data_IF_466944506530
#
_entry.id   IF_466944506530
#
_cell.length_a   1.000
_cell.length_b   1.000
_cell.length_c   1.000
_cell.angle_alpha   90.00
_cell.angle_beta   90.00
_cell.angle_gamma   90.00
#
_symmetry.space_group_name_H-M   'P 1'
#
loop_
_entity.id
_entity.type
_entity.pdbx_description
1 polymer ?
#
# COMPACT_ATOMS: atom_id res chain seq x y z
N UNK A 1 -16.38 -4.55 13.02
CA UNK A 1 -16.72 -4.30 11.51
C UNK A 1 -16.20 -4.74 10.40
N UNK A 2 -16.02 -5.74 9.87
CA UNK A 2 -15.02 -6.16 8.62
C UNK A 2 -15.92 -5.98 7.42
N UNK A 3 -15.11 -4.44 6.87
CA UNK A 3 -15.79 -4.16 5.42
C UNK A 3 -14.98 -5.35 4.29
N UNK A 4 -15.79 -5.59 3.88
CA UNK A 4 -15.30 -7.03 2.45
C UNK A 4 -14.07 -6.55 1.79
N UNK A 5 -13.21 -7.69 1.35
CA UNK A 5 -11.92 -7.59 1.02
C UNK A 5 -12.16 -6.87 -0.42
N UNK A 6 -11.21 -5.63 -0.47
CA UNK A 6 -11.80 -5.46 -1.37
C UNK A 6 -10.48 -5.86 -2.73
N UNK A 7 -11.17 -6.10 -3.76
CA UNK A 7 -9.90 -6.81 -4.80
C UNK A 7 -9.29 -5.85 -5.40
N UNK A 8 -9.40 -4.59 -5.17
CA UNK A 8 -8.65 -3.23 -5.30
C UNK A 8 -7.44 -3.04 -4.62
N UNK A 9 -8.06 -2.85 -3.34
CA UNK A 9 -6.80 -3.09 -2.51
C UNK A 9 -6.08 -3.97 -1.25
N UNK A 10 -7.10 -5.29 -1.93
CA UNK A 10 -6.11 -6.36 -1.11
C UNK A 10 -6.34 -6.48 0.29
N UNK A 11 -6.96 -5.50 0.17
CA UNK A 11 -7.29 -5.25 2.05
C UNK A 11 -9.03 -4.26 2.42
N UNK A 12 -9.31 -4.49 3.39
CA UNK A 12 -10.32 -3.70 4.00
C UNK A 12 -10.30 -2.33 3.84
N UNK A 13 -11.58 -1.43 3.39
CA UNK A 13 -11.15 0.34 3.92
C UNK A 13 -10.55 0.83 4.99
N UNK A 14 -10.80 -0.50 6.25
CA UNK A 14 -10.73 0.03 7.39
C UNK A 14 -8.80 -0.27 7.57
N UNK A 15 -8.39 -1.05 7.31
CA UNK A 15 -6.85 -1.37 6.81
C UNK A 15 -6.31 0.04 6.33
N UNK A 16 -6.55 0.26 5.04
CA UNK A 16 -5.70 1.61 4.62
C UNK A 16 -5.98 2.52 5.38
N UNK A 17 -6.88 2.88 6.14
CA UNK A 17 -6.72 4.05 6.89
C UNK A 17 -5.61 3.96 8.31
N UNK A 18 -5.95 2.55 8.90
CA UNK A 18 -4.63 2.66 9.45
C UNK A 18 -3.55 2.57 9.23
N UNK A 19 -2.96 1.99 7.75
CA UNK A 19 -1.76 2.42 7.45
C UNK A 19 -1.23 3.86 7.09
N UNK A 20 -2.50 4.56 6.45
CA UNK A 20 -2.40 6.21 6.43
C UNK A 20 -2.22 6.92 7.83
N UNK A 21 -2.71 6.38 8.86
CA UNK A 21 -2.05 6.88 10.52
C UNK A 21 -1.04 6.50 10.95
N UNK A 22 -0.63 5.01 10.47
CA UNK A 22 0.62 5.14 11.55
C UNK A 22 1.91 5.38 10.08
N UNK A 23 1.76 5.64 8.56
CA UNK A 23 2.24 6.51 7.80
C UNK A 23 2.74 7.99 8.01
N UNK A 24 1.58 8.83 8.65
CA UNK A 24 1.97 10.12 9.62
C UNK A 24 2.14 9.79 10.37
N UNK A 25 2.11 9.11 11.08
CA UNK A 25 2.60 9.05 12.98
C UNK A 25 4.40 8.54 12.63
N UNK A 26 4.53 7.65 11.63
CA UNK A 26 6.21 7.41 11.30
C UNK A 26 6.74 8.57 10.60
N UNK A 27 6.15 9.11 10.23
CA UNK A 27 6.45 10.18 9.27
C UNK A 27 7.25 9.56 8.04
N UNK A 28 6.57 8.03 7.78
CA UNK A 28 6.66 7.29 6.23
C UNK A 28 7.04 8.31 5.02
N UNK A 29 7.79 8.05 4.33
CA UNK A 29 8.06 8.66 2.84
C UNK A 29 7.22 7.95 1.76
N UNK A 30 6.56 6.43 2.25
CA UNK A 30 6.41 5.55 1.44
C UNK A 30 5.87 4.23 2.05
N UNK A 31 5.14 3.29 1.59
CA UNK A 31 4.58 2.22 1.86
C UNK A 31 4.81 1.07 0.54
N UNK A 32 5.39 -0.15 1.88
CA UNK A 32 5.78 -0.81 0.60
C UNK A 32 4.68 -2.30 1.02
N UNK A 33 4.47 -2.74 0.50
CA UNK A 33 3.15 -4.17 0.08
C UNK A 33 4.45 -5.33 -0.41
N UNK A 34 4.41 -6.35 0.49
CA UNK A 34 5.01 -7.58 -0.05
C UNK A 34 4.61 -8.22 -0.87
N UNK A 35 3.28 -8.33 -0.88
CA UNK A 35 2.66 -9.01 -2.12
C UNK A 35 2.53 -7.97 -3.65
N UNK A 36 2.72 -9.04 -4.44
CA UNK A 36 2.79 -7.84 -6.09
C UNK A 36 1.30 -6.85 -5.93
N UNK A 37 1.49 -5.78 -6.64
CA UNK A 37 0.20 -4.88 -6.91
C UNK A 37 0.56 -5.05 -8.43
N UNK A 38 -0.68 -5.11 -8.69
CA UNK A 38 -1.36 -3.91 -10.31
C UNK A 38 -0.96 -2.87 -10.44
N UNK A 39 -0.87 -2.81 -11.74
CA UNK A 39 -0.23 -1.21 -11.80
C UNK A 39 -1.64 -0.36 -11.40
N UNK A 40 -2.94 -0.84 -11.41
CA UNK A 40 -3.95 0.07 -10.80
C UNK A 40 -4.45 -0.17 -9.26
N UNK A 41 -3.88 -1.41 -8.75
CA UNK A 41 -3.79 -0.98 -7.20
C UNK A 41 -2.59 -0.58 -6.68
N UNK A 42 -1.38 -0.44 -7.47
CA UNK A 42 -0.90 0.62 -6.85
C UNK A 42 -0.90 2.06 -6.96
N UNK A 43 -1.88 2.50 -7.82
CA UNK A 43 -2.14 4.18 -8.20
C UNK A 43 -3.32 4.19 -6.84
N UNK A 44 -4.19 3.09 -7.20
CA UNK A 44 -5.36 3.62 -6.06
C UNK A 44 -4.70 3.60 -4.61
N UNK A 45 -3.57 2.80 -4.44
CA UNK A 45 -3.26 2.70 -3.09
C UNK A 45 -2.81 4.07 -3.07
N UNK A 46 -1.80 4.32 -3.84
CA UNK A 46 -1.10 5.70 -3.49
C UNK A 46 -1.88 6.83 -2.91
N UNK A 47 -3.06 6.89 -4.20
CA UNK A 47 -3.93 8.33 -4.28
C UNK A 47 -4.55 8.24 -2.80
N UNK A 48 -4.67 6.49 -2.33
CA UNK A 48 -5.37 6.97 -0.71
C UNK A 48 -4.63 7.10 0.64
N UNK A 49 -3.10 6.69 0.59
CA UNK A 49 -2.14 6.60 1.26
C UNK A 49 -1.51 7.88 1.08
N UNK A 50 -1.83 8.72 0.06
CA UNK A 50 -1.18 10.35 -0.27
C UNK A 50 0.76 10.17 0.02
N UNK A 51 1.19 9.36 -0.93
CA UNK A 51 2.77 8.59 -0.56
C UNK A 51 2.61 8.07 -2.03
N UNK A 52 4.30 7.97 -2.22
CA UNK A 52 4.32 6.28 -3.17
C UNK A 52 3.99 5.11 -2.76
N UNK A 53 3.92 3.87 -3.19
CA UNK A 53 3.18 2.44 -3.06
C UNK A 53 4.94 2.32 -3.72
N UNK A 54 5.39 1.31 -2.86
CA UNK A 54 6.15 0.07 -3.67
C UNK A 54 5.87 -0.97 -3.47
N UNK A 55 6.78 -2.19 -4.14
CA UNK A 55 6.61 -3.44 -3.27
C UNK A 55 8.05 -4.06 -3.65
N UNK A 56 7.72 -5.28 -2.87
CA UNK A 56 9.14 -5.50 -2.28
C UNK A 56 10.22 -5.71 -3.91
N UNK A 57 9.50 -5.86 -5.15
CA UNK A 57 10.50 -6.44 -6.12
C UNK A 57 10.89 -4.73 -6.94
N UNK A 58 10.17 -3.47 -6.31
CA UNK A 58 11.14 -2.47 -6.77
C UNK A 58 12.01 -2.32 -5.90
N UNK A 59 12.53 -2.77 -4.77
CA UNK A 59 13.17 -2.64 -4.09
C UNK A 59 14.46 -3.56 -3.81
N UNK A 60 14.23 -4.38 -4.84
CA UNK A 60 15.63 -5.54 -5.18
C UNK A 60 16.60 -4.89 -5.78
N UNK A 61 17.44 -4.90 -5.55
CA UNK A 61 18.47 -4.37 -6.50
C UNK A 61 18.80 -4.97 -7.87
N UNK A 62 18.98 -4.96 -9.27
CA UNK A 62 18.77 -5.57 -10.25
C UNK A 62 19.92 -6.35 -10.33
N UNK A 63 19.12 -7.61 -10.48
CA UNK A 63 19.91 -9.23 -10.48
C UNK A 63 19.90 -10.00 -9.20
N UNK A 64 19.15 -9.38 -7.85
CA UNK A 64 19.03 -10.38 -6.75
C UNK A 64 18.12 -11.29 -6.67
#
# INVERSE_FOLDING_TARGET
MDRPYSSRTLMSTGKVREIAQERAEADALAVVFFNPLTGRQRTVLGELLGCPVFTRADLQPPGA
#
